data_IF_124071731979
#
_entry.id   IF_124071731979
#
_cell.length_a   1.000
_cell.length_b   1.000
_cell.length_c   1.000
_cell.angle_alpha   90.00
_cell.angle_beta   90.00
_cell.angle_gamma   90.00
#
_symmetry.space_group_name_H-M   'P 1'
#
loop_
_entity.id
_entity.type
_entity.pdbx_description
1 polymer ?
#
# COMPACT_ATOMS: atom_id res chain seq x y z
N UNK A 1 -0.07 -0.32 18.07
CA UNK A 1 -0.75 -0.93 17.55
C UNK A 1 0.02 -2.21 16.76
N UNK A 2 -0.27 -3.03 15.59
CA UNK A 2 0.31 -4.30 15.32
C UNK A 2 0.50 -3.47 13.75
N UNK A 3 1.57 -3.54 13.37
CA UNK A 3 1.62 -3.13 11.73
C UNK A 3 2.59 -3.96 11.08
N UNK A 4 1.91 -3.97 9.85
CA UNK A 4 2.72 -4.34 8.38
C UNK A 4 2.85 -3.11 7.56
N UNK A 5 4.44 -2.82 7.68
CA UNK A 5 5.28 -1.94 6.51
C UNK A 5 5.62 -2.29 5.74
N UNK A 6 4.45 -1.68 4.38
CA UNK A 6 5.00 -1.62 3.07
C UNK A 6 6.37 -0.72 2.50
N UNK A 7 7.76 -0.87 2.47
CA UNK A 7 8.49 0.25 1.90
C UNK A 7 8.39 -0.01 0.36
N UNK A 8 8.26 1.50 -0.54
CA UNK A 8 7.84 1.72 -1.77
C UNK A 8 8.74 2.29 -2.20
N UNK A 9 9.12 1.92 -3.50
CA UNK A 9 10.39 2.59 -3.93
C UNK A 9 10.00 3.93 -4.76
N UNK A 10 10.89 4.74 -4.52
CA UNK A 10 10.78 6.42 -4.91
C UNK A 10 11.14 6.66 -6.74
N UNK A 11 11.39 5.89 -7.25
CA UNK A 11 12.27 5.81 -8.66
C UNK A 11 11.16 5.43 -9.55
N UNK A 12 11.01 6.71 -10.35
CA UNK A 12 10.09 6.76 -11.62
C UNK A 12 9.62 4.96 -11.99
N UNK A 13 11.09 4.62 -12.00
CA UNK A 13 10.92 3.74 -12.80
C UNK A 13 9.74 2.12 -12.20
N UNK A 14 9.95 2.72 -11.01
CA UNK A 14 9.05 1.58 -9.99
C UNK A 14 7.52 1.98 -9.55
N UNK A 15 6.77 3.15 -9.85
CA UNK A 15 6.03 3.23 -9.39
C UNK A 15 4.54 2.47 -9.86
N UNK A 16 4.77 1.43 -10.76
CA UNK A 16 4.07 0.46 -10.79
C UNK A 16 4.45 -0.42 -9.55
N UNK A 17 5.13 -0.69 -8.81
CA UNK A 17 5.54 -1.44 -7.59
C UNK A 17 4.75 -0.55 -6.39
N UNK A 18 5.39 0.57 -6.34
CA UNK A 18 4.00 1.61 -5.60
C UNK A 18 2.65 1.43 -5.63
N UNK A 19 2.20 1.53 -6.40
CA UNK A 19 0.59 1.49 -7.05
C UNK A 19 0.06 0.09 -6.62
N UNK A 20 0.78 -0.84 -6.55
CA UNK A 20 0.26 -2.16 -5.88
C UNK A 20 0.15 -2.39 -4.37
N UNK A 21 1.53 -1.62 -3.65
CA UNK A 21 1.34 -1.46 -2.33
C UNK A 21 0.83 -0.34 -1.65
N UNK A 22 0.16 0.75 -2.36
CA UNK A 22 -0.41 1.73 -2.13
C UNK A 22 -2.16 1.84 -1.91
N UNK A 23 -2.17 0.66 -2.48
CA UNK A 23 -3.43 0.41 -3.02
C UNK A 23 -4.01 -0.85 -1.41
N UNK A 24 -3.12 -0.95 -0.83
CA UNK A 24 -3.26 -2.03 0.56
C UNK A 24 -2.91 -1.38 1.55
N UNK A 25 -2.62 0.70 1.68
CA UNK A 25 -2.40 1.07 2.64
C UNK A 25 -3.58 1.51 3.36
N UNK A 26 -3.30 1.14 4.92
CA UNK A 26 -4.58 2.12 5.89
C UNK A 26 -4.32 3.47 6.47
N UNK A 27 -2.91 4.04 6.20
CA UNK A 27 -2.47 4.99 6.07
C UNK A 27 -1.17 5.17 5.23
N UNK A 28 -0.08 6.25 4.91
CA UNK A 28 1.03 5.99 4.42
C UNK A 28 1.98 7.47 5.16
N UNK A 29 2.82 6.77 5.01
CA UNK A 29 4.41 7.74 5.44
C UNK A 29 4.72 8.15 4.81
N UNK A 30 4.57 9.84 4.50
CA UNK A 30 5.52 10.57 3.70
C UNK A 30 6.84 11.02 3.58
N UNK A 31 7.46 10.79 3.44
CA UNK A 31 9.05 10.67 3.57
C UNK A 31 9.87 12.41 2.80
N UNK A 32 10.01 13.18 2.92
CA UNK A 32 10.34 14.12 2.30
C UNK A 32 11.67 14.91 3.28
N UNK A 33 12.78 15.30 2.09
CA UNK A 33 14.12 15.56 2.43
C UNK A 33 13.77 17.04 3.11
N UNK A 34 14.06 17.20 4.11
CA UNK A 34 14.61 18.73 4.71
C UNK A 34 15.20 19.58 4.12
N UNK A 35 16.19 18.95 3.10
CA UNK A 35 17.06 20.13 3.02
C UNK A 35 16.75 20.11 1.16
N UNK A 36 16.17 19.37 0.53
CA UNK A 36 15.43 19.34 -0.59
C UNK A 36 14.43 19.58 -0.99
N UNK A 37 13.62 19.50 0.16
CA UNK A 37 11.75 20.06 -0.07
C UNK A 37 11.27 18.66 -1.01
N UNK A 38 9.54 19.33 -1.15
CA UNK A 38 9.04 18.11 -2.21
C UNK A 38 9.31 18.51 -3.88
N UNK A 39 9.88 17.04 -3.95
CA UNK A 39 10.01 16.77 -5.58
C UNK A 39 9.41 16.35 -6.59
N UNK A 40 9.23 16.10 -7.85
CA UNK A 40 8.63 15.74 -8.50
C UNK A 40 7.82 14.18 -8.27
N UNK A 41 8.77 13.34 -7.84
CA UNK A 41 8.10 12.27 -7.39
C UNK A 41 7.16 12.22 -6.11
N UNK A 42 7.08 13.09 -5.00
CA UNK A 42 6.78 13.43 -4.15
C UNK A 42 5.39 14.07 -3.98
N UNK A 43 5.19 15.08 -5.24
CA UNK A 43 3.72 15.61 -6.15
C UNK A 43 3.48 14.02 -6.69
N UNK A 44 4.14 13.22 -7.29
CA UNK A 44 3.50 12.26 -8.14
C UNK A 44 3.10 11.01 -6.69
N UNK A 45 3.51 10.59 -5.81
CA UNK A 45 3.15 10.19 -5.09
C UNK A 45 1.92 10.21 -4.23
N UNK A 46 2.02 11.63 -3.73
CA UNK A 46 0.66 11.73 -3.32
C UNK A 46 -0.56 11.54 -3.98
N UNK A 47 -0.72 12.24 -5.22
CA UNK A 47 -1.40 11.70 -6.38
C UNK A 47 -1.84 10.40 -6.65
N UNK A 48 -1.00 9.64 -6.47
CA UNK A 48 -1.41 8.13 -6.33
C UNK A 48 -1.96 7.87 -5.49
N UNK A 49 -1.20 8.26 -4.49
CA UNK A 49 -1.78 7.45 -2.96
C UNK A 49 -3.42 7.72 -2.43
N UNK A 50 -3.71 9.29 -3.26
CA UNK A 50 -5.08 9.71 -3.40
C UNK A 50 -5.98 8.61 -4.48
N UNK A 51 -5.46 8.40 -5.30
CA UNK A 51 -6.01 7.79 -6.27
C UNK A 51 -6.33 6.30 -6.05
N UNK A 52 -5.49 5.56 -5.24
CA UNK A 52 -5.35 3.68 -4.99
C UNK A 52 -6.55 4.10 -3.87
N UNK A 53 -6.95 5.60 -3.10
CA UNK A 53 -7.64 5.16 -1.93
C UNK A 53 -6.53 5.57 -0.66
N UNK A 54 -5.90 5.76 -0.64
CA UNK A 54 -4.90 6.07 0.73
C UNK A 54 -5.68 6.87 1.85
N UNK A 55 -6.25 6.55 2.58
CA UNK A 55 -7.62 7.49 3.71
C UNK A 55 -6.67 8.71 4.33
N UNK A 56 -5.37 8.25 4.74
CA UNK A 56 -4.48 9.07 5.81
C UNK A 56 -3.45 9.04 5.33
N UNK A 57 -2.47 10.22 5.64
CA UNK A 57 -0.80 10.35 5.76
C UNK A 57 -0.47 11.37 6.89
N UNK A 58 0.88 10.66 7.15
CA UNK A 58 1.72 11.48 8.27
C UNK A 58 2.64 11.73 7.63
N UNK A 59 3.70 13.13 7.62
CA UNK A 59 4.41 13.25 6.74
C UNK A 59 5.93 13.19 8.25
N UNK A 60 6.88 12.63 7.23
CA UNK A 60 8.31 12.86 8.06
C UNK A 60 9.32 13.66 7.10
N UNK A 61 9.72 14.50 7.56
CA UNK A 61 11.05 15.68 6.68
C UNK A 61 12.46 15.16 7.80
N UNK A 62 13.23 14.26 6.70
CA UNK A 62 14.08 13.80 7.00
C UNK A 62 15.03 14.51 6.97
N UNK A 63 16.42 14.10 6.90
CA UNK A 63 17.43 14.33 6.93
C UNK A 63 17.80 15.78 7.53
N UNK A 64 17.21 16.35 7.94
CA UNK A 64 17.06 17.49 9.14
C UNK A 64 18.71 17.81 10.22
N UNK A 65 19.10 16.77 10.13
CA UNK A 65 20.88 16.57 10.45
C UNK A 65 21.59 17.48 9.75
N UNK A 66 21.14 17.54 8.22
CA UNK A 66 21.98 18.01 7.15
C UNK A 66 21.20 19.57 6.68
N UNK A 67 20.48 20.40 7.70
CA UNK A 67 19.65 21.60 7.56
C UNK A 67 19.87 21.96 9.23
N UNK A 68 21.10 23.48 8.63
CA UNK A 68 21.21 24.40 9.55
C UNK A 68 20.42 25.17 9.75
N UNK A 69 19.66 25.63 9.28
CA UNK A 69 18.26 26.81 9.22
C UNK A 69 16.82 26.20 9.60
N UNK A 70 16.40 26.92 10.29
CA UNK A 70 15.27 26.45 10.87
C UNK A 70 14.19 27.25 10.00
N UNK A 71 14.25 28.43 9.28
CA UNK A 71 13.41 29.01 8.29
C UNK A 71 13.21 28.36 7.33
N UNK A 72 14.37 27.57 6.83
CA UNK A 72 14.38 26.56 5.72
C UNK A 72 13.64 25.44 5.90
N UNK A 73 13.24 24.86 7.34
CA UNK A 73 12.41 23.91 7.50
C UNK A 73 11.18 24.26 7.52
N UNK A 74 10.91 25.54 8.15
CA UNK A 74 9.84 26.21 7.87
C UNK A 74 9.26 26.09 6.65
N UNK A 75 9.94 26.65 5.61
CA UNK A 75 9.26 26.89 4.40
C UNK A 75 9.12 25.56 3.65
N UNK A 76 9.55 24.35 3.68
CA UNK A 76 10.23 23.42 3.45
C UNK A 76 8.56 22.37 4.05
N UNK A 77 7.95 22.84 5.27
CA UNK A 77 6.55 22.28 6.00
C UNK A 77 5.69 22.98 4.97
N UNK A 78 5.84 24.37 4.69
CA UNK A 78 4.72 24.73 4.14
C UNK A 78 4.45 24.27 2.78
N UNK A 79 5.72 23.98 2.40
CA UNK A 79 5.40 23.86 0.81
C UNK A 79 4.66 22.33 0.78
N UNK A 80 5.03 21.53 1.31
CA UNK A 80 4.52 20.00 1.95
C UNK A 80 2.80 20.22 2.00
N UNK A 81 2.58 21.51 3.06
CA UNK A 81 1.02 21.07 3.45
C UNK A 81 0.39 21.59 2.35
N UNK A 82 1.14 22.78 1.39
CA UNK A 82 0.43 23.44 0.10
C UNK A 82 -0.04 22.16 -1.01
N UNK A 83 1.20 21.08 -0.79
CA UNK A 83 1.28 20.47 -2.34
C UNK A 83 0.11 19.24 -1.81
N UNK A 84 -0.01 18.73 -0.41
CA UNK A 84 -1.09 18.14 0.27
C UNK A 84 -2.28 18.51 0.00
N UNK A 85 -2.95 19.75 0.03
CA UNK A 85 -4.14 20.62 -0.16
C UNK A 85 -4.28 20.59 -1.79
N UNK A 86 -3.34 21.00 -2.23
CA UNK A 86 -3.23 20.64 -4.04
C UNK A 86 -4.16 19.44 -4.27
N UNK A 87 -3.65 18.19 -3.74
CA UNK A 87 -4.36 16.88 -4.14
C UNK A 87 -5.21 16.40 -3.06
N UNK A 88 -5.96 17.50 -2.42
CA UNK A 88 -6.95 17.07 -1.86
C UNK A 88 -6.92 16.66 -0.64
N UNK A 89 -5.88 16.24 -0.01
CA UNK A 89 -5.49 15.67 1.65
C UNK A 89 -5.83 17.41 2.32
N UNK A 90 -5.72 17.06 3.84
CA UNK A 90 -5.94 17.77 4.84
C UNK A 90 -4.77 18.27 5.56
N UNK A 91 -3.91 19.07 4.33
CA UNK A 91 -2.59 19.39 4.62
C UNK A 91 -2.29 20.23 6.04
N UNK A 92 -2.92 20.75 6.41
CA UNK A 92 -3.00 21.78 7.42
C UNK A 92 -3.51 20.82 8.87
N UNK A 93 -3.90 19.99 8.39
CA UNK A 93 -4.40 18.77 9.81
C UNK A 93 -3.29 17.84 9.98
N UNK A 94 -2.63 17.38 8.94
CA UNK A 94 -1.84 16.43 9.12
C UNK A 94 -0.29 16.35 9.42
N UNK A 95 -0.39 15.57 10.44
CA UNK A 95 0.69 15.64 11.69
C UNK A 95 2.14 15.75 10.58
N UNK A 96 3.20 16.43 10.86
CA UNK A 96 4.34 16.81 10.12
C UNK A 96 5.32 16.76 10.92
N UNK A 97 6.28 15.51 11.22
CA UNK A 97 7.61 15.48 12.03
C UNK A 97 8.83 16.00 11.31
N UNK A 98 9.83 16.20 12.09
CA UNK A 98 10.98 16.85 11.67
C UNK A 98 11.82 16.09 12.26
N UNK A 99 13.06 14.78 11.64
CA UNK A 99 14.51 14.23 11.53
C UNK A 99 15.21 13.70 11.41
N UNK A 100 16.20 12.86 11.60
CA UNK A 100 17.13 12.21 11.26
C UNK A 100 17.25 10.70 10.77
N UNK A 101 16.14 9.85 9.95
CA UNK A 101 16.08 8.46 9.63
C UNK A 101 17.50 7.80 10.38
N UNK A 102 18.70 8.34 9.49
CA UNK A 102 19.96 8.07 9.64
C UNK A 102 20.69 8.19 10.97
N UNK A 103 20.76 9.42 11.64
CA UNK A 103 21.23 9.06 12.96
C UNK A 103 20.42 7.90 14.37
N UNK A 104 19.84 8.06 13.76
CA UNK A 104 18.62 7.67 14.66
C UNK A 104 18.84 5.77 14.68
N UNK A 105 19.23 5.51 12.97
CA UNK A 105 19.72 4.27 12.89
C UNK A 105 20.95 3.75 13.38
N UNK A 106 21.79 4.57 13.64
CA UNK A 106 23.00 4.66 13.55
C UNK A 106 23.24 4.40 15.31
N UNK A 107 22.08 4.91 15.79
CA UNK A 107 22.19 5.02 17.45
C UNK A 107 21.71 3.41 17.96
N UNK A 108 20.79 3.23 16.98
CA UNK A 108 20.03 2.24 16.93
C UNK A 108 21.12 0.55 17.21
N UNK A 109 21.72 0.58 16.12
CA UNK A 109 23.28 -0.08 15.51
C UNK A 109 24.21 -0.08 16.69
N UNK A 110 24.49 0.96 17.08
CA UNK A 110 25.43 0.82 18.09
C UNK A 110 25.09 0.90 19.53
N UNK A 111 23.79 1.09 20.06
CA UNK A 111 23.24 0.23 21.48
C UNK A 111 21.30 -0.22 21.06
N UNK A 112 21.03 -1.44 20.53
CA UNK A 112 19.96 -1.68 20.49
C UNK A 112 18.92 -1.59 21.24
N UNK A 113 19.59 -1.74 22.70
CA UNK A 113 18.36 -1.20 23.94
C UNK A 113 18.35 0.17 24.33
N UNK A 114 18.88 0.95 23.77
CA UNK A 114 19.05 2.62 23.86
C UNK A 114 17.38 3.08 24.19
N UNK A 115 17.13 3.92 25.22
CA UNK A 115 16.25 4.53 25.91
C UNK A 115 15.84 5.30 24.77
N UNK A 116 14.31 5.77 24.30
CA UNK A 116 14.25 6.51 23.40
C UNK A 116 14.13 7.96 23.44
N UNK A 117 14.32 7.90 25.35
CA UNK A 117 14.51 9.73 25.29
C UNK A 117 16.20 9.66 25.60
N UNK A 118 16.68 8.74 25.67
CA UNK A 118 18.72 8.52 25.71
C UNK A 118 19.17 9.70 24.87
N UNK A 119 18.60 9.17 22.97
CA UNK A 119 19.01 9.96 21.86
C UNK A 119 17.71 10.71 20.95
N UNK A 120 18.20 12.03 20.97
CA UNK A 120 17.21 12.85 20.53
C UNK A 120 16.13 12.45 18.88
N UNK A 121 17.12 11.57 18.50
CA UNK A 121 16.79 10.85 17.01
C UNK A 121 16.51 10.28 16.61
N UNK A 122 16.48 8.98 17.87
CA UNK A 122 15.50 7.41 18.34
C UNK A 122 13.94 8.47 18.68
N UNK A 123 14.17 9.48 19.62
CA UNK A 123 13.07 9.86 20.33
C UNK A 123 11.99 10.59 18.92
N UNK A 124 12.42 11.49 18.02
CA UNK A 124 11.67 11.71 16.85
C UNK A 124 10.85 10.61 15.78
N UNK A 125 11.85 9.16 15.82
CA UNK A 125 10.83 7.95 15.39
C UNK A 125 9.84 7.79 16.64
N UNK A 126 9.86 8.01 17.80
CA UNK A 126 9.13 7.06 18.25
C UNK A 126 8.28 8.20 18.47
N UNK A 127 8.35 9.01 18.61
CA UNK A 127 7.18 10.69 18.16
C UNK A 127 6.00 10.66 16.75
N UNK A 128 6.98 9.76 15.80
CA UNK A 128 6.92 9.79 14.25
C UNK A 128 5.69 8.40 14.43
N UNK A 129 6.17 7.39 15.29
CA UNK A 129 5.12 6.40 15.38
C UNK A 129 3.75 6.52 16.45
N UNK A 130 3.74 7.53 17.40
CA UNK A 130 2.83 8.03 18.22
C UNK A 130 2.21 8.48 17.51
N UNK A 131 2.40 9.84 16.09
CA UNK A 131 1.38 10.17 15.76
C UNK A 131 0.66 9.21 14.69
N UNK A 132 1.74 8.12 14.14
CA UNK A 132 0.76 7.27 13.39
C UNK A 132 -0.30 6.70 14.27
N UNK A 133 0.01 6.17 15.43
CA UNK A 133 -0.91 5.01 16.40
C UNK A 133 -2.01 6.30 16.81
N UNK A 134 -2.57 7.93 16.53
CA UNK A 134 -3.25 8.67 16.95
C UNK A 134 -3.71 9.34 15.97
N UNK A 135 -3.21 9.65 15.11
CA UNK A 135 -3.79 10.37 13.42
C UNK A 135 -4.16 9.38 12.47
N UNK A 136 -3.67 7.67 12.25
CA UNK A 136 -4.24 6.96 11.45
C UNK A 136 -5.30 6.59 12.27
N UNK A 137 -5.98 6.55 11.54
CA UNK A 137 -7.89 5.75 12.33
C UNK A 137 -7.30 4.05 12.35
N UNK A 138 -7.92 3.42 12.91
CA UNK A 138 -8.05 1.68 12.95
C UNK A 138 -8.59 1.96 11.76
N UNK A 139 -8.66 1.36 10.52
CA UNK A 139 -9.71 0.92 9.34
C UNK A 139 -10.75 0.26 9.66
N UNK A 140 -12.27 0.64 9.66
CA UNK A 140 -12.98 -0.35 9.86
C UNK A 140 -13.04 -1.78 9.10
N UNK A 141 -12.87 -2.61 9.78
CA UNK A 141 -12.12 -4.30 8.95
C UNK A 141 -13.83 -4.58 9.02
N UNK A 142 -14.74 -4.46 7.23
CA UNK A 142 -15.95 -4.79 6.65
C UNK A 142 -15.59 -6.51 7.07
N UNK A 143 -15.51 -6.66 8.08
CA UNK A 143 -15.50 -8.44 8.25
C UNK A 143 -16.72 -9.81 8.15
N UNK A 144 -18.11 -8.77 8.31
CA UNK A 144 -19.20 -9.31 8.25
C UNK A 144 -19.57 -9.10 6.52
N UNK A 145 -18.88 -8.56 6.01
CA UNK A 145 -19.08 -9.02 4.21
C UNK A 145 -18.35 -9.96 4.14
N UNK A 146 -19.18 -10.50 2.61
CA UNK A 146 -18.28 -11.45 1.81
C UNK A 146 -17.18 -11.63 1.18
N UNK A 147 -16.07 -12.46 1.57
CA UNK A 147 -14.63 -12.56 1.61
C UNK A 147 -13.97 -12.03 0.54
N UNK A 148 -13.02 -11.41 0.32
CA UNK A 148 -12.51 -10.95 -1.00
C UNK A 148 -10.93 -10.71 -0.44
N UNK A 149 -10.00 -11.41 -1.33
CA UNK A 149 -8.61 -11.27 -0.74
C UNK A 149 -8.06 -11.10 -2.48
N UNK A 150 -7.36 -10.13 -2.94
CA UNK A 150 -6.22 -10.14 -4.17
C UNK A 150 -5.09 -10.93 -3.89
N UNK A 151 -4.96 -11.47 -4.76
CA UNK A 151 -3.62 -12.57 -5.46
C UNK A 151 -2.86 -11.24 -5.53
N UNK A 152 -1.61 -11.46 -4.42
CA UNK A 152 0.18 -10.59 -5.09
C UNK A 152 0.91 -11.63 -5.54
N UNK A 153 0.80 -12.40 -5.10
CA UNK A 153 1.82 -13.61 -5.16
C UNK A 153 1.28 -15.10 -4.82
N UNK A 154 2.06 -16.18 -6.05
CA UNK A 154 1.63 -17.41 -5.76
C UNK A 154 2.91 -18.05 -5.46
N UNK A 155 3.16 -18.85 -4.39
CA UNK A 155 3.71 -19.74 -3.82
C UNK A 155 3.78 -21.30 -4.10
N UNK A 156 4.60 -22.45 -4.82
CA UNK A 156 4.64 -23.25 -4.42
C UNK A 156 5.58 -24.04 -3.42
N UNK A 157 4.71 -24.62 -2.35
CA UNK A 157 5.30 -25.15 -1.31
C UNK A 157 5.01 -26.96 -1.90
N UNK A 158 6.39 -27.65 -1.90
CA UNK A 158 7.04 -29.09 -2.54
C UNK A 158 6.07 -29.62 -0.90
N UNK A 159 5.80 -30.60 -1.22
CA UNK A 159 4.64 -31.36 -0.40
C UNK A 159 3.70 -30.71 -0.03
N UNK A 160 3.27 -29.36 0.08
CA UNK A 160 2.09 -28.96 0.96
C UNK A 160 1.18 -28.07 -0.31
N UNK A 161 1.48 -27.91 -1.34
CA UNK A 161 0.72 -27.46 -2.41
C UNK A 161 1.17 -25.70 -2.88
N UNK A 162 -0.23 -25.24 -3.58
CA UNK A 162 -0.34 -23.80 -4.14
C UNK A 162 -0.60 -23.07 -2.73
N UNK A 163 0.48 -22.01 -2.71
CA UNK A 163 0.10 -20.86 -1.52
C UNK A 163 -0.21 -19.73 -2.16
N UNK A 164 -1.59 -18.52 -1.96
CA UNK A 164 -1.96 -17.48 -2.46
C UNK A 164 -1.24 -16.84 -1.44
N UNK A 165 -0.70 -15.80 -1.91
CA UNK A 165 -0.40 -14.56 -0.75
C UNK A 165 -1.42 -13.21 -0.92
N UNK A 166 -1.63 -12.58 -0.15
CA UNK A 166 -2.10 -11.02 -0.12
C UNK A 166 -2.93 -10.15 1.20
N UNK A 167 -3.18 -9.50 1.30
CA UNK A 167 -3.68 -8.93 1.83
C UNK A 167 -5.89 -8.98 1.78
N UNK A 168 -5.88 -9.64 3.23
CA UNK A 168 -7.80 -9.63 2.64
C UNK A 168 -8.21 -8.35 3.00
N UNK A 169 -9.15 -7.99 1.62
CA UNK A 169 -10.16 -6.54 1.71
C UNK A 169 -11.17 -6.47 2.61
N UNK A 170 -11.57 -7.90 2.44
CA UNK A 170 -12.92 -7.65 3.20
C UNK A 170 -13.57 -9.17 3.57
N UNK A 171 -14.38 -9.05 4.44
CA UNK A 171 -14.68 -10.45 5.34
C UNK A 171 -14.09 -10.98 5.92
N UNK A 172 -13.95 -12.50 6.37
CA UNK A 172 -13.31 -13.35 6.91
C UNK A 172 -13.27 -14.95 6.16
N UNK A 173 -12.12 -15.57 6.68
CA UNK A 173 -12.06 -16.51 5.93
C UNK A 173 -11.79 -17.64 7.15
N UNK A 174 -12.23 -18.70 7.04
CA UNK A 174 -11.64 -19.80 7.64
C UNK A 174 -10.67 -20.89 7.17
N UNK A 175 -10.10 -21.99 7.78
CA UNK A 175 -9.50 -23.28 6.99
C UNK A 175 -11.11 -23.79 7.14
N UNK A 176 -10.90 -25.02 5.81
CA UNK A 176 -11.87 -25.43 5.35
C UNK A 176 -13.63 -25.02 4.72
N UNK A 177 -13.02 -23.83 4.41
CA UNK A 177 -13.93 -22.87 3.91
C UNK A 177 -13.85 -23.55 2.47
N UNK A 178 -14.75 -23.29 1.68
CA UNK A 178 -15.05 -23.13 0.07
C UNK A 178 -14.83 -21.36 -0.52
N UNK A 179 -14.12 -21.26 -2.01
CA UNK A 179 -13.87 -20.16 -2.00
C UNK A 179 -13.67 -20.67 -3.99
N UNK A 180 -13.93 -19.12 -4.22
CA UNK A 180 -13.54 -19.03 -5.52
C UNK A 180 -11.99 -18.32 -6.50
N UNK A 181 -11.60 -18.73 -7.32
CA UNK A 181 -10.54 -17.77 -7.53
C UNK A 181 -11.22 -17.02 -9.00
N UNK A 182 -11.73 -15.84 -9.10
CA UNK A 182 -11.75 -15.27 -10.52
C UNK A 182 -10.97 -14.01 -10.79
N UNK A 183 -11.25 -14.15 -11.81
CA UNK A 183 -10.18 -13.14 -13.27
C UNK A 183 -9.20 -13.58 -13.79
N UNK A 184 -8.82 -13.12 -14.93
CA UNK A 184 -8.05 -13.58 -15.95
C UNK A 184 -7.92 -15.38 -16.71
N UNK A 185 -8.74 -15.98 -16.09
CA UNK A 185 -8.75 -17.17 -16.41
C UNK A 185 -10.85 -17.64 -15.88
N UNK A 186 -10.70 -18.89 -16.28
CA UNK A 186 -11.97 -19.34 -15.94
C UNK A 186 -12.13 -19.48 -14.55
N UNK A 187 -13.38 -19.38 -13.81
CA UNK A 187 -13.43 -18.76 -12.35
C UNK A 187 -13.58 -20.37 -11.77
N UNK A 188 -12.66 -20.56 -11.25
CA UNK A 188 -12.67 -22.51 -10.20
C UNK A 188 -12.86 -22.26 -8.74
N UNK A 189 -13.27 -23.61 -8.36
CA UNK A 189 -13.84 -23.31 -7.07
C UNK A 189 -12.49 -24.23 -6.52
N UNK A 190 -12.18 -24.07 -5.15
CA UNK A 190 -11.04 -24.66 -3.83
C UNK A 190 -11.67 -24.34 -2.46
N UNK A 191 -10.92 -25.26 -1.92
CA UNK A 191 -11.26 -25.22 -0.54
C UNK A 191 -9.77 -25.35 0.16
N UNK A 192 -9.95 -23.99 0.85
CA UNK A 192 -8.76 -23.69 1.91
C UNK A 192 -8.38 -24.34 2.88
N UNK A 193 -7.20 -25.09 2.67
CA UNK A 193 -6.80 -26.17 3.82
C UNK A 193 -5.29 -25.65 4.82
N UNK A 194 -5.16 -23.84 4.64
CA UNK A 194 -4.84 -24.00 5.78
C UNK A 194 -4.28 -22.26 5.29
N UNK A 195 -3.80 -21.71 6.39
CA UNK A 195 -4.19 -19.81 6.94
C UNK A 195 -2.47 -19.64 7.73
N UNK A 196 -1.99 -18.82 6.92
CA UNK A 196 -0.49 -18.29 8.01
C UNK A 196 -0.14 -17.08 7.25
N UNK A 197 0.30 -16.23 8.50
CA UNK A 197 0.61 -14.98 8.52
C UNK A 197 2.22 -15.14 9.41
N UNK A 198 3.36 -14.32 8.98
CA UNK A 198 4.59 -14.04 9.21
C UNK A 198 5.14 -15.74 10.59
N UNK A 199 4.89 -16.56 9.51
CA UNK A 199 5.22 -18.07 10.22
C UNK A 199 4.30 -18.74 11.19
N UNK A 200 2.94 -18.02 11.59
CA UNK A 200 2.08 -18.27 12.48
C UNK A 200 0.85 -19.08 11.61
N UNK A 201 0.80 -20.22 11.95
CA UNK A 201 -0.61 -20.56 11.60
C UNK A 201 -1.93 -20.09 12.31
N UNK A 202 -3.31 -19.61 11.52
CA UNK A 202 -4.10 -18.90 11.52
C UNK A 202 -5.29 -20.27 11.22
N UNK A 203 -6.24 -19.91 12.23
CA UNK A 203 -7.41 -20.63 12.05
C UNK A 203 -8.29 -20.16 11.53
N UNK A 204 -8.44 -18.76 11.75
CA UNK A 204 -9.10 -17.79 10.63
C UNK A 204 -8.13 -16.33 10.30
N UNK A 205 -8.75 -15.99 9.03
CA UNK A 205 -8.30 -14.18 9.00
C UNK A 205 -9.32 -13.37 8.75
N UNK A 206 -8.92 -12.41 8.76
CA UNK A 206 -10.19 -11.54 8.29
C UNK A 206 -9.13 -9.91 7.68
N UNK A 207 -10.72 -9.21 7.35
CA UNK A 207 -10.01 -7.89 6.97
C UNK A 207 -9.40 -7.29 7.49
N UNK A 208 -7.89 -6.78 6.49
CA UNK A 208 -6.66 -6.33 6.68
C UNK A 208 -5.84 -7.00 7.24
N UNK A 209 -5.64 -8.38 7.08
CA UNK A 209 -4.76 -9.47 7.45
C UNK A 209 -3.66 -9.49 6.21
N UNK A 210 -2.43 -9.39 6.15
CA UNK A 210 -1.71 -10.39 5.14
C UNK A 210 -1.32 -11.67 5.25
N UNK A 211 -2.11 -12.27 4.46
CA UNK A 211 -1.82 -13.75 4.57
C UNK A 211 -1.51 -14.83 3.51
N UNK A 212 -1.03 -15.71 3.57
CA UNK A 212 -0.71 -16.99 2.90
C UNK A 212 -1.72 -17.94 3.01
N UNK A 213 -2.46 -17.99 1.67
CA UNK A 213 -3.37 -18.85 2.09
C UNK A 213 -3.25 -20.34 0.71
N UNK A 214 -3.45 -21.21 1.72
CA UNK A 214 -3.15 -22.98 1.20
C UNK A 214 -4.23 -22.94 0.32
N UNK A 215 -4.20 -23.78 -0.81
CA UNK A 215 -5.71 -23.89 -2.06
C UNK A 215 -5.36 -25.51 -2.33
N UNK A 216 -6.20 -26.21 -2.07
CA UNK A 216 -6.54 -27.57 -2.02
C UNK A 216 -6.75 -27.35 -3.95
N UNK A 217 -5.61 -28.65 -4.05
CA UNK A 217 -5.35 -29.26 -6.02
C UNK A 217 -5.68 -28.25 -6.90
N UNK A 218 -5.19 -26.86 -6.39
CA UNK A 218 -4.84 -25.91 -7.25
C UNK A 218 -3.17 -25.79 -7.63
N UNK A 219 -2.79 -25.89 -9.19
CA UNK A 219 -1.35 -25.77 -9.41
C UNK A 219 -0.91 -24.41 -8.92
N UNK A 220 0.08 -24.51 -9.64
CA UNK A 220 0.93 -23.02 -9.48
C UNK A 220 0.22 -22.19 -10.89
N UNK A 221 0.35 -22.58 -12.13
CA UNK A 221 -0.59 -22.01 -13.37
C UNK A 221 -1.81 -21.94 -13.26
N UNK A 222 -2.66 -22.24 -12.48
CA UNK A 222 -4.00 -22.05 -12.44
C UNK A 222 -4.39 -20.71 -11.52
N UNK A 223 -3.41 -20.10 -10.93
CA UNK A 223 -3.74 -18.88 -10.07
C UNK A 223 -2.16 -17.90 -10.16
N UNK A 224 -3.06 -16.72 -10.53
CA UNK A 224 -1.60 -15.52 -10.73
C UNK A 224 -1.98 -14.37 -10.09
N UNK A 225 -0.73 -13.84 -9.92
CA UNK A 225 -1.33 -12.11 -9.32
C UNK A 225 -2.31 -11.96 -10.65
N UNK A 226 -2.78 -10.89 -9.69
CA UNK A 226 -4.46 -9.87 -10.43
C UNK A 226 -5.51 -10.96 -10.40
N UNK A 227 -5.64 -12.05 -10.05
CA UNK A 227 -6.80 -13.15 -9.72
C UNK A 227 -7.36 -12.58 -8.37
N UNK A 228 -8.35 -12.75 -7.44
CA UNK A 228 -8.82 -12.92 -6.18
C UNK A 228 -9.26 -13.80 -5.84
N UNK A 229 -9.17 -14.38 -4.97
CA UNK A 229 -10.11 -15.42 -3.97
C UNK A 229 -10.96 -14.64 -2.87
N UNK A 230 -12.53 -14.92 -3.00
CA UNK A 230 -13.70 -14.85 -3.24
C UNK A 230 -14.29 -15.51 -2.95
N UNK A 231 -15.49 -15.13 -1.63
CA UNK A 231 -16.60 -15.82 -1.52
C UNK A 231 -17.31 -16.54 -2.56
N UNK A 232 -17.71 -18.02 -2.46
CA UNK A 232 -18.51 -18.31 -3.82
C UNK A 232 -19.52 -17.92 -4.84
N UNK A 233 -19.49 -16.67 -6.02
CA UNK A 233 -20.79 -16.75 -6.23
C UNK A 233 -20.95 -14.51 -5.80
N UNK A 234 -19.88 -14.37 -4.48
CA UNK A 234 -19.91 -13.14 -4.60
C UNK A 234 -19.21 -11.77 -5.50
N UNK A 235 -18.64 -12.54 -6.65
CA UNK A 235 -18.14 -11.49 -7.76
C UNK A 235 -18.02 -11.96 -9.12
N UNK A 236 -18.12 -11.57 -10.17
CA UNK A 236 -17.81 -11.88 -11.40
C UNK A 236 -16.95 -11.15 -12.02
N UNK A 237 -16.36 -11.50 -12.86
CA UNK A 237 -15.31 -11.00 -13.80
C UNK A 237 -16.11 -10.47 -14.79
N UNK A 238 -15.51 -9.10 -15.24
CA UNK A 238 -16.12 -8.49 -16.15
C UNK A 238 -14.89 -8.08 -17.34
N UNK A 239 -15.55 -7.61 -18.74
CA UNK A 239 -14.14 -7.11 -19.53
C UNK A 239 -14.72 -5.99 -20.44
N UNK A 240 -16.20 -5.09 -19.99
CA UNK A 240 -16.61 -3.84 -20.09
C UNK A 240 -17.32 -3.11 -19.35
N UNK A 241 -16.56 -1.99 -19.17
CA UNK A 241 -17.22 -1.33 -17.79
C UNK A 241 -17.22 0.70 -18.18
N UNK A 242 -18.00 1.19 -17.83
CA UNK A 242 -18.03 2.37 -17.65
C UNK A 242 -17.20 3.32 -16.62
N UNK A 243 -16.79 3.99 -17.11
CA UNK A 243 -15.50 4.98 -16.11
C UNK A 243 -15.67 6.33 -16.20
N UNK A 244 -15.17 6.87 -15.13
CA UNK A 244 -14.62 8.57 -15.55
C UNK A 244 -13.35 7.88 -14.81
N UNK A 245 -12.68 8.94 -15.60
CA UNK A 245 -11.19 9.41 -15.86
C UNK A 245 -10.50 10.63 -16.02
N UNK A 246 -10.05 10.95 -15.07
CA UNK A 246 -8.68 12.21 -14.84
C UNK A 246 -7.40 11.56 -15.29
N UNK A 247 -7.12 12.58 -16.38
CA UNK A 247 -6.22 12.45 -17.73
C UNK A 247 -5.13 13.67 -16.84
N UNK A 248 -4.09 12.81 -16.63
CA UNK A 248 -2.68 13.73 -15.96
C UNK A 248 -1.90 14.73 -17.27
N UNK A 249 -2.02 15.83 -16.54
CA UNK A 249 -0.95 16.78 -17.29
C UNK A 249 0.04 16.02 -17.56
N UNK A 250 0.92 17.27 -18.49
CA UNK A 250 2.30 16.84 -18.66
C UNK A 250 2.87 17.36 -17.23
N UNK A 251 3.09 17.94 -16.85
CA UNK A 251 3.03 18.85 -15.44
C UNK A 251 3.00 17.80 -14.18
N UNK A 252 2.52 16.97 -14.50
CA UNK A 252 1.87 15.73 -13.46
C UNK A 252 2.36 14.34 -13.73
N UNK A 253 3.42 14.34 -14.54
CA UNK A 253 3.85 13.54 -15.18
C UNK A 253 2.88 12.36 -15.99
N UNK A 254 2.02 12.95 -16.52
CA UNK A 254 1.24 12.80 -17.70
C UNK A 254 1.71 12.68 -19.25
N UNK A 255 0.76 12.84 -20.19
CA UNK A 255 1.20 12.53 -21.36
C UNK A 255 1.09 13.81 -22.07
N UNK A 256 2.18 14.11 -23.00
CA UNK A 256 2.06 15.37 -23.56
C UNK A 256 0.97 15.19 -24.82
N UNK A 257 0.81 14.54 -25.69
CA UNK A 257 -0.18 14.55 -26.60
C UNK A 257 -1.16 13.79 -25.98
N UNK A 258 -2.67 14.27 -26.83
CA UNK A 258 -4.23 13.40 -26.18
C UNK A 258 -3.78 12.00 -27.44
N UNK A 259 -5.09 11.47 -26.92
CA UNK A 259 -5.36 10.01 -27.44
C UNK A 259 -6.94 10.10 -27.75
N UNK A 260 -7.09 8.93 -28.53
CA UNK A 260 -8.35 9.05 -29.03
C UNK A 260 -9.14 7.86 -29.33
N UNK A 261 -10.18 7.28 -28.99
CA UNK A 261 -10.92 5.87 -28.97
C UNK A 261 -9.67 4.95 -29.97
N UNK A 262 -9.69 3.70 -29.34
CA UNK A 262 -8.95 2.71 -29.86
C UNK A 262 -7.62 2.67 -29.14
N UNK A 263 -7.32 3.81 -28.28
CA UNK A 263 -6.14 3.81 -27.30
C UNK A 263 -6.36 2.82 -26.45
N UNK A 264 -4.97 1.96 -26.09
CA UNK A 264 -4.76 0.90 -25.56
C UNK A 264 -3.88 0.65 -24.30
N UNK A 265 -4.35 1.61 -23.09
CA UNK A 265 -3.55 1.60 -21.98
C UNK A 265 -3.31 0.56 -21.05
N UNK A 266 -2.61 0.49 -20.33
CA UNK A 266 -2.53 -0.80 -19.01
C UNK A 266 -3.08 0.15 -17.99
N UNK A 267 -4.81 -0.89 -17.64
CA UNK A 267 -5.71 -0.48 -16.67
C UNK A 267 -4.79 -1.19 -15.06
N UNK A 268 -4.64 -0.51 -14.22
CA UNK A 268 -4.30 -1.35 -12.60
C UNK A 268 -5.47 -1.45 -11.71
N UNK A 269 -6.13 -2.61 -11.16
CA UNK A 269 -7.32 -2.59 -10.48
C UNK A 269 -6.77 -3.73 -9.51
N UNK A 270 -6.86 -3.18 -8.36
CA UNK A 270 -6.00 -4.34 -7.32
C UNK A 270 -4.57 -4.69 -7.91
N UNK A 271 -4.46 -5.60 -7.61
CA UNK A 271 -2.51 -6.38 -8.09
C UNK A 271 -3.16 -6.98 -9.62
N UNK A 272 -4.12 -6.73 -10.25
CA UNK A 272 -4.49 -6.60 -11.34
C UNK A 272 -3.67 -5.91 -12.48
N UNK A 273 -2.88 -6.23 -13.45
CA UNK A 273 -2.44 -5.35 -14.45
C UNK A 273 -3.15 -5.84 -15.58
N UNK A 274 -4.26 -4.87 -16.65
CA UNK A 274 -4.52 -5.59 -17.49
C UNK A 274 -4.67 -4.94 -19.03
N UNK A 275 -4.51 -4.72 -20.57
CA UNK A 275 -4.80 -4.16 -21.52
C UNK A 275 -5.77 -3.77 -21.98
N UNK A 276 -6.54 -2.68 -21.72
CA UNK A 276 -8.15 -2.46 -22.02
C UNK A 276 -7.56 -1.41 -23.55
N UNK A 277 -9.38 -1.31 -24.20
CA UNK A 277 -9.16 -0.37 -25.47
C UNK A 277 -10.55 0.75 -24.78
N UNK A 278 -9.71 1.96 -24.53
CA UNK A 278 -10.69 2.89 -24.46
C UNK A 278 -11.39 3.62 -26.14
#
# INVERSE_FOLDING_TARGET
RHYAHVDCPGHSDYVKNMITGAAQMDGAILVVSGADGPMPQTKEHILLAKQVGVPSIVVFLNKTDQVDDDELLELVELEVRETLNQYEFPGDEIPILSGSALLALEALIENPQIDENENQWVKKIYDLMDSVDNYIPLPDRETDKPFLMAVENVVSITGRGTVATGRVERGSLAVGEIIEIVGLQETKTTTVIGLEMFQKTLEQSVAGDNVGVLLRGIQKQEIQRGMVLAKPGSITPHIKFESQVYILTKEEGGRHTSFFAGYRPQFYVRTTDVTGKI
#
